data_IF_341544985283
#
_entry.id   IF_341544985283
#
_cell.length_a   1.000
_cell.length_b   1.000
_cell.length_c   1.000
_cell.angle_alpha   90.00
_cell.angle_beta   90.00
_cell.angle_gamma   90.00
#
_symmetry.space_group_name_H-M   'P 1'
#
loop_
_entity.id
_entity.type
_entity.pdbx_description
1 polymer ?
#
# COMPACT_ATOMS: atom_id res chain seq x y z
N UNK A 1 23.71 6.60 -39.98
CA UNK A 1 22.98 7.71 -39.13
C UNK A 1 21.20 8.06 -39.42
N UNK A 2 20.48 7.63 -38.08
CA UNK A 2 19.13 7.62 -38.34
C UNK A 2 18.37 8.96 -38.39
N UNK A 3 17.77 9.28 -39.30
CA UNK A 3 17.21 10.33 -39.92
C UNK A 3 16.80 11.19 -38.71
N UNK A 4 16.86 12.52 -38.38
CA UNK A 4 16.58 13.26 -37.25
C UNK A 4 14.66 13.70 -37.69
N UNK A 5 13.56 12.91 -37.57
CA UNK A 5 12.70 13.29 -38.02
C UNK A 5 12.09 14.57 -37.22
N UNK A 6 10.84 15.13 -37.48
CA UNK A 6 10.27 16.14 -37.18
C UNK A 6 9.09 15.46 -36.04
N UNK A 7 9.19 16.06 -34.90
CA UNK A 7 8.25 16.01 -33.85
C UNK A 7 6.63 15.32 -34.87
N UNK A 8 6.39 15.85 -35.53
CA UNK A 8 5.01 15.55 -36.16
C UNK A 8 4.92 14.74 -36.96
N UNK A 9 6.45 14.06 -37.80
CA UNK A 9 6.54 12.81 -38.26
C UNK A 9 6.75 12.19 -37.11
N UNK A 10 7.55 12.18 -36.24
CA UNK A 10 7.58 10.59 -35.25
C UNK A 10 5.95 10.65 -34.89
N UNK A 11 4.86 11.91 -34.71
CA UNK A 11 3.86 11.17 -33.86
C UNK A 11 2.65 10.67 -35.09
N UNK A 12 3.13 11.04 -36.32
CA UNK A 12 2.66 10.18 -37.09
C UNK A 12 2.75 9.06 -37.82
N UNK A 13 4.26 8.94 -37.65
CA UNK A 13 4.71 7.53 -38.03
C UNK A 13 4.22 6.77 -37.25
N UNK A 14 4.44 6.86 -35.69
CA UNK A 14 3.33 6.21 -34.72
C UNK A 14 2.54 5.37 -34.73
N UNK A 15 1.18 6.79 -34.82
CA UNK A 15 0.12 6.56 -35.19
C UNK A 15 -0.47 5.51 -36.24
N UNK A 16 0.61 5.55 -37.53
CA UNK A 16 0.37 4.30 -38.33
C UNK A 16 1.03 3.23 -38.15
N UNK A 17 1.90 2.74 -37.22
CA UNK A 17 2.32 1.91 -37.31
C UNK A 17 1.82 0.98 -36.37
N UNK A 18 2.04 -0.73 -36.36
CA UNK A 18 1.42 -1.42 -35.89
C UNK A 18 2.40 -2.47 -35.24
N UNK A 19 3.33 -2.10 -35.97
CA UNK A 19 4.81 -3.11 -35.33
C UNK A 19 5.68 -2.39 -34.18
N UNK A 20 5.51 -3.42 -33.59
CA UNK A 20 6.01 -3.17 -32.05
C UNK A 20 7.68 -2.62 -31.97
N UNK A 21 8.62 -3.66 -32.80
CA UNK A 21 10.02 -3.71 -33.52
C UNK A 21 10.36 -2.35 -33.13
N UNK A 22 9.77 -1.22 -33.96
CA UNK A 22 10.53 0.31 -34.90
C UNK A 22 10.15 1.27 -33.65
N UNK A 23 11.31 1.76 -33.76
CA UNK A 23 11.41 3.72 -32.73
C UNK A 23 12.06 4.12 -33.49
N UNK A 24 11.30 5.39 -33.12
CA UNK A 24 11.78 6.82 -33.78
C UNK A 24 11.66 7.98 -32.71
N UNK A 25 13.06 8.34 -33.07
CA UNK A 25 12.58 10.03 -32.02
C UNK A 25 12.93 11.02 -33.15
N UNK A 26 12.62 12.30 -31.99
CA UNK A 26 12.53 13.72 -32.65
C UNK A 26 12.60 14.69 -31.29
N UNK A 27 13.78 14.92 -31.45
CA UNK A 27 14.01 16.10 -30.05
C UNK A 27 13.60 15.54 -28.69
N UNK A 28 12.38 16.04 -28.09
CA UNK A 28 11.74 15.21 -26.87
C UNK A 28 10.85 14.60 -27.08
N UNK A 29 10.60 14.02 -27.69
CA UNK A 29 8.63 13.02 -28.55
C UNK A 29 9.77 11.63 -29.20
N UNK A 30 9.26 10.74 -28.48
CA UNK A 30 10.05 9.71 -29.08
C UNK A 30 8.62 8.14 -28.93
N UNK A 31 8.58 7.29 -30.05
CA UNK A 31 7.67 5.80 -30.06
C UNK A 31 8.97 4.85 -29.71
N UNK A 32 8.47 3.78 -28.72
CA UNK A 32 9.10 2.62 -28.91
C UNK A 32 8.11 1.50 -28.45
N UNK A 33 8.05 0.35 -28.65
CA UNK A 33 7.35 -0.81 -28.30
C UNK A 33 5.90 -0.49 -28.56
N UNK A 34 5.13 -0.19 -29.61
CA UNK A 34 3.97 0.10 -29.95
C UNK A 34 3.57 1.78 -28.87
N UNK A 35 4.77 2.37 -27.65
CA UNK A 35 3.90 3.38 -26.81
C UNK A 35 4.78 4.81 -27.43
N UNK A 36 4.32 5.78 -27.51
CA UNK A 36 5.04 7.08 -27.78
C UNK A 36 4.85 7.84 -26.33
N UNK A 37 6.29 8.97 -26.37
CA UNK A 37 6.65 9.42 -25.06
C UNK A 37 6.71 10.59 -24.82
N UNK A 38 6.84 11.48 -24.32
CA UNK A 38 7.56 12.67 -24.22
C UNK A 38 8.67 13.11 -23.00
N UNK A 39 9.54 13.39 -23.57
CA UNK A 39 10.98 13.76 -22.92
C UNK A 39 11.44 12.42 -21.97
N UNK A 40 10.69 11.25 -21.65
CA UNK A 40 11.31 9.86 -21.59
C UNK A 40 10.11 9.14 -21.24
N UNK A 41 10.74 8.10 -20.97
CA UNK A 41 9.54 6.90 -20.53
C UNK A 41 8.13 6.97 -19.39
N UNK A 42 8.82 7.83 -18.52
CA UNK A 42 8.04 8.46 -16.89
C UNK A 42 7.18 9.25 -17.78
N UNK A 43 6.61 9.68 -19.30
CA UNK A 43 5.45 10.33 -19.32
C UNK A 43 5.35 9.12 -20.92
N UNK A 44 4.62 8.43 -20.51
CA UNK A 44 3.73 7.92 -21.78
C UNK A 44 2.23 9.00 -22.22
N UNK A 45 2.39 8.64 -23.28
CA UNK A 45 1.17 10.12 -23.81
C UNK A 45 0.08 8.86 -24.47
N UNK A 46 0.43 7.88 -25.22
CA UNK A 46 -0.16 6.48 -25.20
C UNK A 46 0.73 5.46 -25.50
N UNK A 47 -0.47 4.73 -25.97
CA UNK A 47 -0.13 2.96 -26.26
C UNK A 47 -1.02 2.31 -27.17
N UNK A 48 -0.85 1.37 -28.15
CA UNK A 48 -1.07 0.80 -28.72
C UNK A 48 -2.16 -0.72 -28.10
N UNK A 49 -2.77 -1.21 -28.21
CA UNK A 49 -3.59 -1.76 -27.08
C UNK A 49 -4.70 -2.95 -28.57
N UNK A 50 -4.68 -3.92 -27.84
CA UNK A 50 -5.80 -5.05 -28.30
C UNK A 50 -6.51 -5.35 -27.33
N UNK A 51 -8.10 -5.62 -27.63
CA UNK A 51 -8.86 -6.20 -26.24
C UNK A 51 -8.43 -8.47 -26.92
N UNK A 52 -9.07 -9.38 -26.46
CA UNK A 52 -9.38 -10.41 -26.63
C UNK A 52 -10.32 -10.66 -27.68
N UNK A 53 -11.04 -9.83 -28.47
CA UNK A 53 -11.76 -9.91 -29.53
C UNK A 53 -11.38 -9.49 -30.99
N UNK A 54 -9.46 -8.69 -30.52
CA UNK A 54 -8.90 -8.33 -31.59
C UNK A 54 -9.06 -7.28 -32.38
N UNK A 55 -9.85 -6.24 -31.33
CA UNK A 55 -10.40 -4.93 -32.03
C UNK A 55 -9.19 -4.39 -31.04
N UNK A 56 -8.77 -3.13 -31.89
CA UNK A 56 -7.20 -2.09 -31.93
C UNK A 56 -7.86 -0.90 -31.53
N UNK A 57 -6.81 -0.31 -30.39
CA UNK A 57 -7.40 1.04 -29.78
C UNK A 57 -6.27 1.61 -29.39
N UNK A 58 -5.60 2.81 -28.89
CA UNK A 58 -5.07 3.50 -28.10
C UNK A 58 -5.40 4.16 -26.65
N UNK A 59 -5.00 3.11 -26.14
CA UNK A 59 -4.74 4.07 -24.23
C UNK A 59 -3.91 5.46 -24.46
N UNK A 60 -4.59 6.57 -24.21
CA UNK A 60 -4.58 7.91 -24.32
C UNK A 60 -4.40 8.85 -22.83
N UNK A 61 -3.79 8.72 -22.38
CA UNK A 61 -3.36 9.56 -21.47
C UNK A 61 -4.25 10.79 -20.84
N UNK A 62 -4.67 11.27 -19.55
CA UNK A 62 -5.24 12.34 -19.42
C UNK A 62 -4.14 12.92 -18.62
N UNK A 63 -3.16 12.83 -18.29
CA UNK A 63 -2.02 13.74 -17.28
C UNK A 63 -1.74 15.09 -18.22
N UNK A 64 -2.04 16.07 -17.06
CA UNK A 64 -1.72 16.92 -17.40
C UNK A 64 -0.51 17.17 -16.69
N UNK A 65 0.72 18.20 -17.78
CA UNK A 65 1.90 18.35 -17.08
C UNK A 65 2.83 19.73 -17.73
N UNK A 66 3.71 19.92 -17.82
CA UNK A 66 3.91 21.09 -18.22
C UNK A 66 3.41 21.65 -19.31
N UNK A 67 3.21 23.24 -19.74
CA UNK A 67 3.16 23.53 -21.16
C UNK A 67 3.59 22.90 -22.51
N UNK A 68 5.13 22.38 -22.59
CA UNK A 68 5.59 22.11 -23.37
C UNK A 68 5.03 20.45 -23.61
N UNK A 69 4.38 19.47 -22.37
CA UNK A 69 3.83 18.19 -22.30
C UNK A 69 2.70 18.20 -23.22
N UNK A 70 1.97 19.56 -22.62
CA UNK A 70 0.08 20.16 -23.19
C UNK A 70 0.79 19.97 -25.03
N UNK A 71 1.96 20.56 -25.66
CA UNK A 71 1.66 20.25 -26.35
C UNK A 71 2.04 19.35 -27.50
N UNK A 72 2.80 18.40 -27.12
CA UNK A 72 3.37 17.09 -27.50
C UNK A 72 1.96 15.89 -27.53
N UNK A 73 1.26 16.44 -26.03
CA UNK A 73 -0.26 15.30 -26.26
C UNK A 73 -0.89 15.77 -27.25
N UNK A 74 -1.35 17.05 -27.48
CA UNK A 74 -2.18 17.85 -28.84
C UNK A 74 -1.16 17.21 -29.82
N UNK A 75 -0.13 17.13 -30.25
CA UNK A 75 0.09 16.74 -31.29
C UNK A 75 0.01 15.33 -31.75
N UNK A 76 0.18 14.33 -31.37
CA UNK A 76 -0.13 12.93 -30.72
C UNK A 76 -1.53 12.81 -30.79
N UNK A 77 -2.73 13.61 -30.11
CA UNK A 77 -3.70 13.52 -30.11
C UNK A 77 -4.72 13.71 -31.79
N UNK A 78 -3.69 14.62 -32.43
CA UNK A 78 -4.11 15.08 -33.64
C UNK A 78 -3.71 13.84 -34.83
N UNK A 79 -2.66 13.65 -34.71
CA UNK A 79 -1.93 12.48 -35.56
C UNK A 79 -2.43 11.13 -35.21
N UNK A 80 -2.93 10.84 -34.62
CA UNK A 80 -4.27 9.85 -33.78
C UNK A 80 -5.30 9.91 -33.72
N UNK A 81 -6.18 11.09 -34.98
CA UNK A 81 -7.61 11.30 -34.86
C UNK A 81 -8.12 10.07 -35.41
N UNK A 82 -7.62 9.54 -36.57
CA UNK A 82 -8.26 8.05 -37.15
C UNK A 82 -8.39 6.99 -36.57
N UNK A 83 -7.58 6.39 -35.56
CA UNK A 83 -7.35 5.75 -34.10
C UNK A 83 -8.71 5.76 -33.01
N UNK A 84 -9.72 4.75 -32.31
CA UNK A 84 -9.83 4.58 -31.66
C UNK A 84 -9.32 5.05 -30.25
N UNK A 85 -9.74 6.19 -29.40
CA UNK A 85 -8.70 6.04 -28.19
C UNK A 85 -9.87 6.17 -26.95
N UNK A 86 -8.97 5.50 -26.63
CA UNK A 86 -9.34 5.23 -24.67
C UNK A 86 -8.70 6.23 -24.06
N UNK A 87 -9.32 7.52 -23.18
CA UNK A 87 -8.33 8.28 -22.54
C UNK A 87 -8.73 7.45 -20.94
N UNK A 88 -7.36 7.51 -20.22
CA UNK A 88 -6.99 7.22 -18.62
C UNK A 88 -6.01 7.78 -18.68
N UNK A 89 -6.11 7.68 -16.75
CA UNK A 89 -5.26 8.58 -16.03
C UNK A 89 -3.83 8.41 -16.52
N UNK A 90 -3.47 7.20 -16.80
CA UNK A 90 -1.91 6.69 -17.11
C UNK A 90 -2.13 5.55 -17.58
N UNK A 91 -1.51 5.54 -19.02
CA UNK A 91 -1.57 4.56 -19.64
C UNK A 91 -0.58 3.22 -19.38
N UNK A 92 0.75 3.78 -18.57
CA UNK A 92 1.66 3.04 -17.84
C UNK A 92 0.86 2.05 -17.12
N UNK A 93 0.01 2.44 -15.91
CA UNK A 93 -1.10 1.77 -15.27
C UNK A 93 -0.90 0.71 -15.62
N UNK A 94 -1.56 -0.51 -14.47
CA UNK A 94 -1.79 -1.81 -14.56
C UNK A 94 -4.02 -1.78 -14.49
N UNK A 95 -4.47 -2.71 -14.86
CA UNK A 95 -6.39 -2.78 -14.89
C UNK A 95 -6.57 -2.27 -13.01
N UNK A 96 -6.20 -2.94 -12.03
CA UNK A 96 -6.47 -2.52 -11.11
C UNK A 96 -5.75 -1.14 -10.55
N UNK A 97 -4.63 -0.78 -10.73
CA UNK A 97 -4.48 0.98 -10.67
C UNK A 97 -5.15 1.56 -11.23
N UNK A 98 -5.35 1.09 -12.38
CA UNK A 98 -6.70 2.15 -13.38
C UNK A 98 -7.53 2.54 -12.49
N UNK A 99 -8.39 1.15 -12.26
CA UNK A 99 -9.66 1.41 -11.54
C UNK A 99 -9.84 1.91 -10.21
N UNK A 100 -8.59 1.74 -9.44
CA UNK A 100 -8.18 2.65 -7.94
C UNK A 100 -7.93 4.40 -8.01
N UNK A 101 -7.20 4.48 -9.31
CA UNK A 101 -7.12 6.36 -9.46
C UNK A 101 -8.24 7.09 -9.79
N UNK A 102 -9.33 6.28 -10.71
CA UNK A 102 -10.73 6.58 -10.82
C UNK A 102 -11.28 6.48 -9.80
N UNK A 103 -11.16 6.16 -8.69
CA UNK A 103 -12.05 5.39 -7.45
C UNK A 103 -12.04 6.82 -6.76
N UNK A 104 -10.28 6.84 -6.54
CA UNK A 104 -9.50 8.24 -5.79
C UNK A 104 -10.37 9.31 -6.33
N UNK A 105 -9.97 9.14 -7.62
CA UNK A 105 -10.29 10.48 -8.41
C UNK A 105 -12.06 11.11 -7.69
N UNK A 106 -12.97 10.31 -8.15
CA UNK A 106 -14.13 10.55 -7.77
C UNK A 106 -14.84 10.73 -6.14
N UNK A 107 -13.99 9.98 -5.73
CA UNK A 107 -13.89 10.35 -4.09
C UNK A 107 -13.49 12.03 -3.80
N UNK A 108 -12.03 12.28 -4.20
CA UNK A 108 -12.05 14.22 -4.39
C UNK A 108 -12.88 14.69 -5.00
N UNK A 109 -13.50 14.26 -5.79
CA UNK A 109 -14.44 15.31 -6.55
C UNK A 109 -15.61 15.33 -5.36
N UNK A 110 -16.14 13.71 -4.95
CA UNK A 110 -17.14 14.16 -4.18
C UNK A 110 -17.00 14.48 -2.31
N UNK A 111 -16.29 14.41 -2.18
CA UNK A 111 -15.35 15.52 -0.85
C UNK A 111 -16.14 16.90 -1.41
N UNK A 112 -16.20 17.71 -2.19
CA UNK A 112 -16.71 19.02 -2.79
C UNK A 112 -17.93 19.06 -2.20
N UNK A 113 -19.37 18.04 -2.61
CA UNK A 113 -20.37 18.15 -2.56
C UNK A 113 -20.88 18.89 -1.22
N UNK A 114 -20.50 18.64 0.08
CA UNK A 114 -20.77 19.40 0.81
C UNK A 114 -21.07 20.67 1.05
N UNK A 115 -19.59 21.40 0.34
CA UNK A 115 -20.06 22.50 0.23
C UNK A 115 -20.06 23.91 -0.97
N UNK A 116 -20.10 22.69 -1.95
CA UNK A 116 -20.37 23.22 -3.28
C UNK A 116 -21.94 24.30 -3.32
N UNK A 117 -21.77 25.54 -3.86
CA UNK A 117 -23.21 25.89 -4.19
C UNK A 117 -23.41 25.69 -5.30
N UNK A 118 -22.66 25.24 -6.14
CA UNK A 118 -23.84 24.36 -7.43
C UNK A 118 -23.16 22.72 -7.17
N UNK A 119 -23.47 21.72 -7.15
CA UNK A 119 -23.34 20.37 -6.69
C UNK A 119 -23.31 19.52 -7.63
N UNK A 120 -24.15 20.20 -8.63
CA UNK A 120 -24.30 19.55 -10.03
C UNK A 120 -23.14 19.49 -10.56
N UNK A 121 -22.75 20.24 -10.99
CA UNK A 121 -21.09 20.66 -11.82
C UNK A 121 -20.00 19.48 -10.94
N UNK A 122 -20.08 19.19 -9.67
CA UNK A 122 -19.57 17.92 -8.95
C UNK A 122 -19.66 16.97 -9.40
N UNK A 123 -21.45 16.76 -9.55
CA UNK A 123 -21.82 15.24 -9.78
C UNK A 123 -21.57 14.98 -11.57
N UNK A 124 -21.88 15.96 -12.27
CA UNK A 124 -21.24 16.04 -13.78
C UNK A 124 -19.75 15.57 -13.89
N UNK A 125 -18.57 16.18 -13.20
CA UNK A 125 -17.23 15.66 -12.99
C UNK A 125 -17.22 14.21 -12.97
N UNK A 126 -17.87 13.66 -11.45
CA UNK A 126 -18.53 12.11 -11.17
C UNK A 126 -18.58 11.03 -12.21
N UNK A 127 -19.42 11.99 -12.92
CA UNK A 127 -20.44 11.07 -13.73
C UNK A 127 -19.23 11.02 -15.29
N UNK A 128 -18.77 11.83 -15.64
CA UNK A 128 -17.17 11.96 -16.43
C UNK A 128 -16.18 11.13 -16.22
N UNK A 129 -15.69 11.05 -14.97
CA UNK A 129 -14.70 10.08 -14.36
C UNK A 129 -14.90 8.65 -14.22
N UNK A 130 -16.04 8.72 -14.18
CA UNK A 130 -16.96 6.96 -14.57
C UNK A 130 -17.47 6.98 -15.17
N UNK A 131 -17.16 7.34 -16.92
CA UNK A 131 -17.88 7.41 -17.35
C UNK A 131 -16.57 7.13 -18.67
N UNK A 132 -15.37 7.45 -18.23
CA UNK A 132 -14.00 7.09 -18.43
C UNK A 132 -13.77 5.52 -18.24
N UNK A 133 -14.15 5.15 -16.80
CA UNK A 133 -13.76 4.27 -16.37
C UNK A 133 -14.50 2.90 -17.10
N UNK A 134 -15.57 3.45 -17.77
CA UNK A 134 -16.28 2.69 -17.88
C UNK A 134 -16.22 2.06 -19.45
N UNK A 135 -15.67 3.09 -20.39
CA UNK A 135 -15.18 3.23 -21.71
C UNK A 135 -13.99 2.04 -21.75
N UNK A 136 -13.07 2.07 -20.98
CA UNK A 136 -11.96 1.29 -20.41
C UNK A 136 -12.70 -0.23 -20.43
N UNK A 137 -13.29 -0.48 -19.65
CA UNK A 137 -13.88 -1.49 -18.62
C UNK A 137 -14.43 -2.13 -20.53
N UNK A 138 -15.68 -1.13 -20.91
CA UNK A 138 -16.48 -1.70 -21.75
C UNK A 138 -15.99 -2.69 -23.18
N UNK A 139 -14.41 -1.43 -23.12
CA UNK A 139 -13.59 -2.26 -24.60
C UNK A 139 -12.51 -3.32 -23.97
N UNK A 140 -12.37 -3.42 -23.22
CA UNK A 140 -11.87 -4.91 -22.73
C UNK A 140 -12.80 -6.00 -22.11
N UNK A 141 -13.99 -5.74 -21.82
CA UNK A 141 -14.95 -6.65 -21.39
C UNK A 141 -14.85 -7.19 -19.90
N UNK A 142 -14.04 -5.67 -19.08
CA UNK A 142 -13.73 -5.87 -17.73
C UNK A 142 -15.02 -5.90 -16.96
N UNK A 143 -15.25 -6.12 -15.53
CA UNK A 143 -16.23 -5.99 -14.90
C UNK A 143 -15.36 -4.61 -14.22
N UNK A 144 -16.11 -4.17 -13.90
CA UNK A 144 -16.34 -2.49 -13.02
C UNK A 144 -15.98 -3.10 -11.75
N UNK A 145 -15.46 -2.34 -10.78
CA UNK A 145 -15.18 -2.89 -9.47
C UNK A 145 -16.41 -1.90 -8.50
N UNK A 146 -17.02 -2.81 -7.62
CA UNK A 146 -18.04 -2.69 -7.20
C UNK A 146 -17.93 -0.95 -6.62
N UNK A 147 -16.60 -1.35 -5.09
CA UNK A 147 -16.20 -0.20 -5.02
C UNK A 147 -16.42 1.00 -5.60
N UNK A 148 -16.10 1.08 -7.15
CA UNK A 148 -16.28 2.55 -7.48
C UNK A 148 -17.18 2.65 -7.94
N UNK A 149 -18.46 1.37 -8.53
CA UNK A 149 -19.88 1.85 -8.53
C UNK A 149 -20.50 2.19 -8.24
N UNK A 150 -19.94 2.00 -6.60
CA UNK A 150 -20.54 2.48 -5.51
C UNK A 150 -20.52 3.77 -5.07
N UNK A 151 -19.28 4.05 -5.22
CA UNK A 151 -19.33 5.93 -5.01
C UNK A 151 -19.54 6.78 -6.13
N UNK A 152 -19.33 6.17 -7.71
CA UNK A 152 -19.96 6.75 -8.56
C UNK A 152 -21.23 6.78 -8.67
N UNK A 153 -22.35 6.01 -7.63
CA UNK A 153 -23.86 6.43 -7.77
C UNK A 153 -24.18 7.28 -6.61
N UNK A 154 -23.30 7.82 -5.98
CA UNK A 154 -23.43 8.78 -4.78
C UNK A 154 -23.77 10.30 -5.68
N UNK A 155 -24.75 10.54 -5.07
CA UNK A 155 -25.61 11.87 -5.18
C UNK A 155 -25.71 13.21 -4.42
N UNK A 156 -25.37 12.88 -3.17
CA UNK A 156 -25.45 14.08 -2.44
C UNK A 156 -24.53 13.69 -1.08
N UNK A 157 -24.34 14.68 -0.47
CA UNK A 157 -23.25 14.72 1.14
C UNK A 157 -23.57 13.29 1.45
N UNK A 158 -24.81 13.15 2.24
CA UNK A 158 -25.33 12.29 2.87
C UNK A 158 -24.80 10.65 2.39
N UNK A 159 -25.06 10.96 1.05
CA UNK A 159 -25.33 9.50 0.68
C UNK A 159 -23.61 9.25 0.69
N UNK A 160 -22.54 10.19 0.53
CA UNK A 160 -21.32 10.28 0.50
C UNK A 160 -20.64 9.86 2.11
N UNK A 161 -21.00 10.76 2.74
CA UNK A 161 -20.87 9.91 4.30
C UNK A 161 -21.17 8.99 4.22
N UNK A 162 -22.24 8.16 4.21
CA UNK A 162 -23.00 6.93 4.30
C UNK A 162 -21.55 6.13 3.83
N UNK A 163 -21.35 5.91 2.46
CA UNK A 163 -20.37 5.24 1.76
C UNK A 163 -18.94 5.37 2.61
N UNK A 164 -18.59 6.12 3.16
CA UNK A 164 -17.26 6.62 3.86
C UNK A 164 -17.50 5.96 4.93
N UNK A 165 -18.69 5.65 5.54
CA UNK A 165 -18.67 4.97 6.68
C UNK A 165 -18.24 3.91 6.69
N UNK A 166 -19.31 2.92 5.42
CA UNK A 166 -19.44 1.52 5.59
C UNK A 166 -18.17 1.26 4.73
N UNK A 167 -17.55 2.03 3.78
CA UNK A 167 -16.09 1.47 3.64
C UNK A 167 -15.06 1.10 4.46
N UNK A 168 -15.38 2.29 5.74
CA UNK A 168 -14.37 2.24 6.40
C UNK A 168 -14.63 0.76 7.85
N UNK A 169 -15.81 0.77 8.14
CA UNK A 169 -16.39 -0.72 8.86
C UNK A 169 -15.94 -2.01 7.88
N UNK A 170 -15.97 -1.77 6.70
CA UNK A 170 -15.80 -2.76 6.05
C UNK A 170 -13.95 -3.08 6.03
N UNK A 171 -13.15 -2.13 5.81
CA UNK A 171 -11.54 -1.92 6.05
C UNK A 171 -11.36 -2.74 7.46
N UNK A 172 -12.00 -1.95 8.56
CA UNK A 172 -11.74 -2.31 9.72
C UNK A 172 -11.82 -3.62 10.20
N UNK A 173 -12.93 -4.35 9.70
CA UNK A 173 -13.97 -5.88 9.67
C UNK A 173 -12.63 -6.53 9.05
N UNK A 174 -12.03 -6.27 7.87
CA UNK A 174 -10.99 -7.02 6.93
C UNK A 174 -9.73 -6.73 7.87
N UNK A 175 -9.06 -6.01 8.51
CA UNK A 175 -7.83 -5.92 8.91
C UNK A 175 -8.21 -6.80 10.48
N UNK A 176 -9.27 -6.48 10.84
CA UNK A 176 -9.80 -7.81 12.34
C UNK A 176 -9.31 -9.45 12.02
N UNK A 177 -9.89 -9.43 10.72
CA UNK A 177 -9.74 -10.83 10.32
C UNK A 177 -8.61 -11.27 10.02
N UNK A 178 -7.74 -10.53 9.45
CA UNK A 178 -6.50 -10.37 8.72
C UNK A 178 -5.62 -10.84 10.16
N UNK A 179 -6.09 -9.68 11.15
CA UNK A 179 -5.25 -9.78 12.40
C UNK A 179 -5.71 -11.23 13.02
N UNK A 180 -6.62 -11.34 13.04
CA UNK A 180 -6.72 -12.85 14.05
C UNK A 180 -6.42 -13.99 13.50
N UNK A 181 -6.28 -14.19 11.85
CA UNK A 181 -5.43 -14.91 11.46
C UNK A 181 -3.88 -14.91 11.58
N UNK A 182 -3.52 -14.30 11.84
CA UNK A 182 -1.78 -13.74 11.81
C UNK A 182 -1.97 -14.22 13.45
N UNK A 183 -2.70 -13.48 14.04
CA UNK A 183 -2.64 -14.48 15.79
C UNK A 183 -2.68 -15.73 16.02
N UNK A 184 -3.70 -16.70 15.10
CA UNK A 184 -3.83 -17.73 15.29
C UNK A 184 -2.36 -18.55 14.58
N UNK A 185 -1.74 -17.93 13.38
CA UNK A 185 -0.70 -18.93 12.82
C UNK A 185 0.63 -18.32 14.06
N UNK A 186 0.45 -17.15 14.49
CA UNK A 186 1.87 -16.87 15.74
C UNK A 186 1.59 -17.75 16.77
N UNK A 187 0.10 -18.56 17.09
CA UNK A 187 0.30 -19.36 18.37
C UNK A 187 0.70 -20.74 17.78
N UNK A 188 0.52 -21.01 16.78
CA UNK A 188 1.52 -21.95 16.47
C UNK A 188 2.88 -22.03 16.06
N UNK A 189 3.18 -21.17 15.92
CA UNK A 189 4.56 -20.40 15.28
C UNK A 189 5.38 -20.70 16.87
N UNK A 190 4.92 -20.09 17.75
CA UNK A 190 5.39 -19.80 19.27
C UNK A 190 5.80 -21.02 19.62
N UNK A 191 5.27 -22.15 19.80
CA UNK A 191 5.40 -23.36 20.04
C UNK A 191 6.73 -24.04 19.35
N UNK A 192 6.67 -23.81 18.31
CA UNK A 192 8.02 -24.09 17.47
C UNK A 192 8.73 -23.21 17.49
N UNK A 193 9.23 -22.22 18.12
CA UNK A 193 9.86 -21.32 18.66
C UNK A 193 10.45 -21.74 19.57
N UNK A 194 9.39 -21.90 20.85
CA UNK A 194 9.92 -22.41 21.96
C UNK A 194 10.85 -23.88 22.27
N UNK A 195 10.53 -24.59 20.73
CA UNK A 195 10.89 -26.06 21.24
C UNK A 195 12.23 -25.84 20.30
N UNK A 196 12.53 -24.62 19.81
CA UNK A 196 14.04 -24.76 19.31
C UNK A 196 14.01 -25.58 17.88
N UNK A 197 12.71 -25.33 17.32
CA UNK A 197 12.83 -25.89 15.80
C UNK A 197 12.85 -24.13 14.84
N UNK A 198 12.55 -23.14 15.65
CA UNK A 198 12.71 -22.31 15.08
C UNK A 198 13.50 -21.39 15.72
N UNK A 199 14.67 -20.53 15.06
CA UNK A 199 15.67 -19.45 15.81
C UNK A 199 14.79 -18.01 15.54
N UNK A 200 13.82 -17.67 14.93
CA UNK A 200 13.13 -16.27 14.70
C UNK A 200 12.06 -16.37 14.83
N UNK A 201 11.16 -15.58 15.40
CA UNK A 201 9.36 -15.48 15.81
C UNK A 201 9.12 -13.92 15.16
N UNK A 202 8.30 -13.52 14.08
CA UNK A 202 7.57 -12.78 14.44
C UNK A 202 6.59 -12.66 15.20
N UNK A 203 6.10 -11.29 15.99
CA UNK A 203 4.80 -11.23 16.75
C UNK A 203 4.18 -9.97 16.51
N UNK A 204 2.84 -10.43 16.16
CA UNK A 204 1.63 -9.43 15.79
C UNK A 204 0.64 -8.87 16.86
N UNK A 205 0.85 -9.24 18.03
CA UNK A 205 0.02 -9.00 19.39
C UNK A 205 0.42 -8.03 19.88
N UNK A 206 2.10 -7.64 19.38
CA UNK A 206 2.93 -6.62 19.91
C UNK A 206 3.53 -7.03 21.34
N UNK A 207 3.42 -8.12 21.24
CA UNK A 207 3.93 -8.65 22.89
C UNK A 207 5.89 -9.53 22.11
N UNK A 208 6.34 -9.74 23.33
CA UNK A 208 7.57 -10.34 22.82
C UNK A 208 7.46 -11.43 24.24
N UNK A 209 8.40 -12.57 23.51
CA UNK A 209 8.58 -13.79 24.24
C UNK A 209 9.15 -14.55 24.90
N UNK A 210 9.21 -15.05 26.03
CA UNK A 210 11.10 -15.90 26.36
C UNK A 210 10.73 -17.12 26.49
N UNK A 211 12.24 -17.76 26.06
CA UNK A 211 13.00 -19.35 26.44
C UNK A 211 13.99 -19.06 26.79
N UNK A 212 14.51 -20.29 27.30
CA UNK A 212 16.04 -20.54 27.74
C UNK A 212 16.28 -21.80 26.92
N UNK A 213 17.64 -21.01 26.62
CA UNK A 213 18.50 -22.32 26.42
C UNK A 213 19.53 -22.60 26.81
N UNK A 214 19.51 -23.89 27.24
CA UNK A 214 20.42 -24.85 28.31
C UNK A 214 21.67 -25.43 27.45
N UNK A 215 22.25 -25.07 26.41
CA UNK A 215 22.92 -25.57 25.56
C UNK A 215 23.97 -24.00 25.84
N UNK A 216 23.03 -23.09 25.53
CA UNK A 216 24.35 -21.92 26.16
C UNK A 216 23.94 -20.66 27.13
N UNK A 217 23.16 -21.34 27.96
CA UNK A 217 23.18 -20.67 29.53
C UNK A 217 22.17 -19.36 29.46
N UNK A 218 21.77 -18.89 28.19
CA UNK A 218 20.82 -17.61 27.92
C UNK A 218 19.75 -17.59 27.63
N UNK A 219 19.10 -16.89 28.28
CA UNK A 219 17.58 -16.27 28.23
C UNK A 219 17.64 -15.53 26.35
N UNK A 220 16.37 -16.15 25.43
CA UNK A 220 16.35 -15.49 24.51
C UNK A 220 14.97 -14.74 24.29
N UNK A 221 15.17 -13.74 23.69
CA UNK A 221 13.70 -13.23 23.49
C UNK A 221 13.29 -13.21 21.81
N UNK A 222 12.05 -13.42 21.85
CA UNK A 222 11.13 -13.51 20.23
C UNK A 222 11.77 -12.46 18.87
N UNK A 223 12.44 -10.99 19.71
CA UNK A 223 12.89 -10.32 18.87
C UNK A 223 14.99 -10.29 18.39
N UNK A 224 15.34 -11.47 19.25
CA UNK A 224 16.82 -12.20 19.06
C UNK A 224 17.69 -11.50 19.90
N UNK A 225 17.14 -10.76 21.42
CA UNK A 225 18.12 -10.09 22.74
C UNK A 225 18.47 -11.39 23.02
N UNK A 226 19.71 -11.76 23.66
CA UNK A 226 20.21 -12.93 24.53
C UNK A 226 20.82 -12.17 25.51
N UNK A 227 20.50 -12.71 26.48
CA UNK A 227 21.30 -12.81 27.85
C UNK A 227 21.05 -13.80 29.37
N UNK A 228 22.30 -13.58 30.03
CA UNK A 228 22.54 -14.61 30.65
C UNK A 228 21.41 -14.61 31.90
N UNK A 229 21.04 -16.28 32.23
CA UNK A 229 19.95 -16.61 32.96
C UNK A 229 20.21 -15.63 34.46
N UNK A 230 21.24 -15.36 34.92
CA UNK A 230 21.26 -14.34 36.32
C UNK A 230 20.94 -12.76 36.08
N UNK A 231 20.52 -12.10 34.97
CA UNK A 231 20.48 -11.21 34.57
C UNK A 231 19.25 -11.27 34.61
N UNK A 232 18.33 -12.12 34.14
CA UNK A 232 17.14 -12.25 33.75
C UNK A 232 16.51 -12.61 35.28
N UNK A 233 17.25 -13.02 36.22
CA UNK A 233 17.06 -13.35 37.61
C UNK A 233 17.10 -11.97 38.69
N UNK A 234 17.69 -10.94 38.25
CA UNK A 234 18.16 -10.14 38.90
C UNK A 234 17.05 -8.80 38.25
N UNK A 235 16.45 -9.16 36.61
CA UNK A 235 15.15 -8.26 36.37
C UNK A 235 14.20 -8.82 36.95
N UNK A 236 13.87 -10.04 37.18
CA UNK A 236 12.46 -10.39 38.02
C UNK A 236 12.20 -10.11 38.97
N UNK A 237 13.31 -9.60 39.88
CA UNK A 237 13.24 -9.27 41.61
C UNK A 237 12.85 -7.86 41.35
N UNK A 238 13.22 -7.12 40.32
CA UNK A 238 13.40 -5.89 39.92
C UNK A 238 11.83 -4.98 39.66
N UNK A 239 11.12 -6.19 38.57
CA UNK A 239 9.97 -6.02 38.50
C UNK A 239 8.78 -6.43 39.53
N UNK A 240 8.91 -7.51 40.37
CA UNK A 240 8.55 -7.64 41.64
C UNK A 240 8.21 -6.41 42.71
N UNK A 241 9.50 -6.21 42.73
CA UNK A 241 9.43 -5.20 44.08
C UNK A 241 9.10 -3.56 43.43
N UNK A 242 9.04 -3.60 42.31
CA UNK A 242 8.86 -2.14 41.31
C UNK A 242 6.61 -2.23 41.44
N UNK A 243 6.38 -3.24 40.93
CA UNK A 243 4.74 -3.71 41.07
C UNK A 243 4.38 -3.95 42.47
N UNK A 244 5.35 -4.45 43.77
CA UNK A 244 4.27 -4.40 44.94
C UNK A 244 4.20 -2.50 45.17
N UNK A 245 5.11 -1.75 44.68
CA UNK A 245 5.06 0.01 44.58
C UNK A 245 4.52 0.87 44.10
N UNK A 246 3.76 0.16 43.03
CA UNK A 246 2.90 0.64 42.61
C UNK A 246 3.08 0.47 40.89
N UNK A 247 4.51 0.51 40.46
CA UNK A 247 4.50 0.37 39.20
C UNK A 247 6.01 1.46 38.59
N UNK A 248 5.71 2.03 37.59
CA UNK A 248 6.98 3.03 37.22
C UNK A 248 6.89 3.28 36.00
N UNK A 249 6.77 4.32 35.60
CA UNK A 249 6.98 5.17 34.24
C UNK A 249 8.07 6.10 34.26
N UNK A 250 8.93 5.71 33.01
CA UNK A 250 10.59 6.11 32.95
C UNK A 250 11.19 5.95 34.50
N UNK A 251 11.50 4.52 34.43
CA UNK A 251 11.86 4.05 35.57
C UNK A 251 13.27 4.26 35.85
N UNK A 252 14.36 5.17 34.87
CA UNK A 252 15.63 5.38 35.61
C UNK A 252 16.28 4.75 35.40
N UNK A 253 16.53 3.34 35.14
CA UNK A 253 16.91 2.20 35.22
C UNK A 253 17.79 1.44 34.02
N UNK A 254 18.74 0.96 33.29
CA UNK A 254 19.04 0.15 32.29
C UNK A 254 19.07 -1.43 32.92
N UNK A 255 18.56 -1.90 31.68
CA UNK A 255 18.28 -3.61 31.94
C UNK A 255 20.14 -3.46 30.93
N UNK A 256 21.20 -4.45 31.33
CA UNK A 256 22.21 -4.93 30.81
C UNK A 256 23.06 -3.66 30.48
N UNK A 257 22.83 -3.10 31.15
CA UNK A 257 23.88 -1.49 31.25
C UNK A 257 23.62 -0.95 29.93
N UNK A 258 22.58 -1.06 28.87
CA UNK A 258 22.28 -0.50 27.62
C UNK A 258 21.05 -0.23 26.91
N UNK A 259 20.07 -1.01 27.76
CA UNK A 259 18.40 -1.10 27.62
C UNK A 259 17.69 -0.28 28.69
N UNK A 260 17.06 0.74 28.41
CA UNK A 260 15.86 2.06 29.31
C UNK A 260 15.30 0.99 29.46
N UNK A 261 14.65 0.65 30.81
CA UNK A 261 13.82 -0.02 31.41
C UNK A 261 12.42 1.29 31.20
N UNK A 262 11.71 1.52 30.95
CA UNK A 262 10.98 2.04 30.07
C UNK A 262 9.70 2.46 31.19
N UNK A 263 8.47 1.26 31.34
CA UNK A 263 8.01 1.45 31.87
C UNK A 263 7.40 0.05 32.82
N UNK A 264 7.10 -0.42 34.25
CA UNK A 264 6.61 -1.45 34.97
C UNK A 264 5.65 -1.17 35.18
N UNK A 265 4.37 -2.19 34.53
CA UNK A 265 3.07 -2.07 35.48
C UNK A 265 2.79 -3.45 35.95
N UNK A 266 1.36 -3.73 36.24
CA UNK A 266 0.57 -4.69 36.44
C UNK A 266 0.33 -6.18 35.13
N UNK A 267 0.28 -5.33 34.11
CA UNK A 267 0.24 -6.04 32.83
C UNK A 267 1.30 -6.39 32.49
N UNK A 268 2.49 -5.82 32.16
CA UNK A 268 3.76 -5.31 31.49
C UNK A 268 5.25 -5.00 31.76
N UNK A 269 6.32 -5.25 31.51
CA UNK A 269 7.52 -4.30 31.39
C UNK A 269 7.52 -3.89 29.87
N UNK A 270 8.13 -2.86 29.92
CA UNK A 270 8.63 -2.04 28.64
C UNK A 270 10.12 -1.86 28.55
N UNK A 271 10.99 -2.64 27.78
CA UNK A 271 12.81 -2.55 27.75
C UNK A 271 12.61 -1.86 26.75
N UNK A 272 12.89 -0.77 26.19
CA UNK A 272 13.53 -0.13 24.88
C UNK A 272 12.16 -0.43 24.12
N UNK A 273 12.61 -1.19 22.86
CA UNK A 273 11.13 -1.59 21.69
C UNK A 273 10.56 -2.94 22.33
N UNK A 274 11.04 -3.51 23.37
CA UNK A 274 10.28 -4.91 24.10
C UNK A 274 8.80 -4.70 24.99
N UNK A 275 8.43 -5.21 24.50
CA UNK A 275 7.17 -5.32 25.39
C UNK A 275 6.71 -6.87 26.02
N UNK A 276 7.24 -7.01 27.27
CA UNK A 276 7.16 -8.78 27.76
C UNK A 276 5.94 -8.73 29.27
N UNK A 277 4.83 -9.21 28.82
CA UNK A 277 3.90 -9.31 29.96
C UNK A 277 4.10 -9.49 31.26
N UNK A 278 3.58 -9.62 32.49
CA UNK A 278 4.19 -10.01 33.63
C UNK A 278 4.11 -11.53 34.00
N UNK A 279 2.80 -12.13 32.91
CA UNK A 279 2.29 -13.46 32.95
C UNK A 279 3.43 -13.99 32.61
N UNK A 280 3.98 -14.12 31.52
CA UNK A 280 4.89 -14.53 30.73
C UNK A 280 6.46 -14.88 31.47
N UNK A 281 6.54 -13.47 32.23
CA UNK A 281 8.06 -13.28 33.08
C UNK A 281 7.78 -14.44 34.29
N UNK A 282 6.35 -14.06 35.13
CA UNK A 282 6.15 -14.99 35.95
C UNK A 282 6.07 -16.63 35.64
N UNK A 283 5.09 -17.16 34.50
CA UNK A 283 5.73 -18.35 34.00
C UNK A 283 7.13 -18.61 33.39
N UNK A 284 7.61 -17.56 32.77
CA UNK A 284 9.23 -18.36 33.00
C UNK A 284 10.44 -18.52 34.02
N UNK A 285 10.17 -17.89 34.91
CA UNK A 285 10.00 -17.49 36.55
C UNK A 285 9.99 -18.95 36.76
N UNK A 286 8.70 -19.76 37.23
CA UNK A 286 8.40 -20.18 37.96
C UNK A 286 8.90 -21.72 37.13
N UNK A 287 9.08 -21.79 35.79
CA UNK A 287 10.30 -23.00 34.93
C UNK A 287 11.73 -22.73 35.64
N UNK A 288 12.32 -21.73 35.88
CA UNK A 288 13.31 -21.38 36.12
C UNK A 288 13.34 -21.76 37.71
N UNK A 289 12.78 -21.67 38.50
CA UNK A 289 12.38 -21.83 40.25
C UNK A 289 13.03 -20.86 40.64
N UNK A 290 12.43 -19.50 40.20
CA UNK A 290 13.30 -18.34 40.74
C UNK A 290 11.63 -17.73 42.22
N UNK A 291 10.83 -19.29 41.81
CA UNK A 291 9.63 -18.45 42.61
C UNK A 291 9.12 -19.44 43.89
#
# INVERSE_FOLDING_TARGET
MKRRMDIYDVAHEWANRTDVNVSATSSNLFFAGGAIYSYGEHFMIAKHVSNQQGDKAILFTEKKYSKTTSKHVSIVASASSHLTKIFVPDPTLSKEELFEVWREQIIQIAHHLGTARKPEKYLLEMQQAFGQAKRYADFFGFQIPEALTKVAMVENLAQFSDYLKIEREQQEAKEKKERSKRLKAQNKLLKDWRSFKRDYLRTYDGLDYLRFNAKTGQVETTQGVRFPLPAGRQLYQFVVETNTKGGCTSCGQLFLERYSINEVNKHFIRIGCHKVTIKEIKLFATQQGWC
#
